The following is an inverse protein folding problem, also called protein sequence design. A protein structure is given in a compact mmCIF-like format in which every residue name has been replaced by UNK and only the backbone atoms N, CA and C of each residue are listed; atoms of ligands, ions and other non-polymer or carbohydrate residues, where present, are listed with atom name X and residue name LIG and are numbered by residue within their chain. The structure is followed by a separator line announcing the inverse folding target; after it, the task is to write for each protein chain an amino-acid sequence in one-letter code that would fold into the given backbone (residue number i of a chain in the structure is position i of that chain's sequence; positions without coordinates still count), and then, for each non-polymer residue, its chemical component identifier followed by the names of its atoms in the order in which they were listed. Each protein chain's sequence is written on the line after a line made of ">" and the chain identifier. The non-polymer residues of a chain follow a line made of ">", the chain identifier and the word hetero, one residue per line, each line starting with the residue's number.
data_IF_985730533437
#
_entry.id   IF_985730533437
#
_cell.length_a   1.000
_cell.length_b   1.000
_cell.length_c   1.000
_cell.angle_alpha   90.00
_cell.angle_beta   90.00
_cell.angle_gamma   90.00
#
_symmetry.space_group_name_H-M   'P 1'
#
loop_
_entity.id
_entity.type
_entity.pdbx_description
1 polymer ?
#
# COMPACT_ATOMS: atom_id res chain seq x y z
N UNK A 1 -14.91 68.26 -36.92
CA UNK A 1 -15.10 68.61 -35.65
C UNK A 1 -15.31 67.40 -34.77
N UNK A 2 -13.96 66.72 -34.20
CA UNK A 2 -13.39 65.96 -33.80
C UNK A 2 -14.43 65.01 -32.65
N UNK A 3 -14.29 64.04 -33.02
CA UNK A 3 -14.64 62.92 -31.51
C UNK A 3 -13.98 61.92 -31.96
N UNK A 4 -13.09 61.83 -30.14
CA UNK A 4 -11.79 60.96 -30.33
C UNK A 4 -12.97 60.08 -29.46
N UNK A 5 -12.76 58.85 -30.32
CA UNK A 5 -13.28 57.61 -29.63
C UNK A 5 -11.84 56.87 -28.77
N UNK A 6 -12.32 57.17 -27.37
CA UNK A 6 -11.65 56.13 -26.10
C UNK A 6 -11.97 54.56 -26.32
N UNK A 7 -10.97 53.75 -27.04
CA UNK A 7 -11.23 52.53 -26.45
C UNK A 7 -10.33 52.13 -25.31
N UNK A 8 -11.33 51.62 -24.47
CA UNK A 8 -10.80 50.88 -22.67
C UNK A 8 -10.74 49.98 -23.04
N UNK A 9 -8.84 49.15 -23.14
CA UNK A 9 -8.97 47.63 -23.65
C UNK A 9 -9.13 47.54 -22.24
N UNK A 10 -10.06 46.80 -21.41
CA UNK A 10 -10.57 46.27 -20.38
C UNK A 10 -9.78 44.89 -20.39
N UNK A 11 -8.12 44.54 -19.74
CA UNK A 11 -7.45 43.58 -19.43
C UNK A 11 -7.94 42.45 -18.66
N UNK A 12 -8.69 41.51 -19.32
CA UNK A 12 -9.46 40.70 -18.20
C UNK A 12 -8.09 39.72 -17.43
N UNK A 13 -7.59 39.91 -16.67
CA UNK A 13 -6.69 39.11 -16.10
C UNK A 13 -7.30 37.98 -15.53
N UNK A 14 -7.69 36.73 -16.21
CA UNK A 14 -8.06 35.25 -16.04
C UNK A 14 -6.71 34.54 -14.37
N UNK A 15 -7.50 35.09 -12.86
CA UNK A 15 -6.30 34.02 -12.00
C UNK A 15 -6.94 33.04 -12.37
N UNK A 16 -6.34 31.88 -12.62
CA UNK A 16 -6.24 30.74 -13.08
C UNK A 16 -5.48 30.29 -11.14
N UNK A 17 -6.96 30.13 -10.27
CA UNK A 17 -6.85 29.92 -9.11
C UNK A 17 -6.58 28.20 -9.11
N UNK A 18 -5.24 27.83 -9.26
CA UNK A 18 -4.34 26.03 -9.00
C UNK A 18 -5.15 25.87 -7.66
N UNK A 19 -6.35 25.35 -7.70
CA UNK A 19 -6.66 24.38 -6.95
C UNK A 19 -5.91 23.24 -6.76
N UNK A 20 -4.90 23.32 -5.75
CA UNK A 20 -4.08 22.07 -5.30
C UNK A 20 -4.53 21.24 -4.23
N UNK A 21 -5.68 19.79 -5.01
CA UNK A 21 -6.15 19.02 -3.51
C UNK A 21 -4.87 18.71 -2.95
N UNK A 22 -5.03 19.43 -1.92
CA UNK A 22 -4.28 18.84 -0.64
C UNK A 22 -4.70 17.90 -0.05
N UNK A 23 -3.81 16.17 -0.55
CA UNK A 23 -4.05 15.37 0.23
C UNK A 23 -3.98 15.44 1.75
N UNK A 24 -5.19 14.66 2.06
CA UNK A 24 -5.33 14.95 3.78
C UNK A 24 -4.23 13.86 4.35
N UNK A 25 -3.81 14.33 4.95
CA UNK A 25 -2.77 14.03 5.73
C UNK A 25 -2.86 13.14 6.74
N UNK A 26 -2.44 11.93 6.51
CA UNK A 26 -2.81 10.68 7.44
C UNK A 26 -2.11 10.90 8.28
N UNK A 27 -2.39 10.80 9.91
CA UNK A 27 -1.89 11.15 11.26
C UNK A 27 -2.05 9.51 11.94
N UNK A 28 -3.00 8.50 11.58
CA UNK A 28 -3.50 7.16 11.98
C UNK A 28 -3.53 6.11 11.15
N UNK A 29 -3.14 5.13 11.30
CA UNK A 29 -2.96 4.06 10.55
C UNK A 29 -1.87 3.51 10.18
N UNK A 30 -1.57 2.83 9.12
CA UNK A 30 -0.27 1.99 8.49
C UNK A 30 0.35 2.88 7.09
N UNK A 31 1.79 2.21 7.39
CA UNK A 31 2.22 2.80 5.84
C UNK A 31 3.70 1.79 6.12
N UNK A 32 4.68 2.21 4.81
CA UNK A 32 5.23 1.04 4.70
C UNK A 32 5.89 0.78 3.30
N UNK A 33 6.56 -0.34 3.11
CA UNK A 33 6.71 -0.56 1.73
C UNK A 33 6.52 -2.07 1.42
N UNK A 34 6.21 -1.85 -0.23
CA UNK A 34 5.82 -3.56 -0.35
C UNK A 34 7.45 -4.17 -1.69
N UNK A 35 7.59 -5.03 -1.40
CA UNK A 35 9.31 -5.04 -2.07
C UNK A 35 8.67 -6.87 -2.36
N UNK A 36 9.33 -6.91 -3.71
CA UNK A 36 9.00 -8.41 -4.39
C UNK A 36 10.74 -8.83 -4.41
N UNK A 37 11.03 -10.08 -4.15
CA UNK A 37 11.95 -10.59 -3.78
C UNK A 37 11.72 -11.78 -5.24
N UNK A 38 12.71 -11.95 -5.81
CA UNK A 38 12.78 -13.51 -7.05
C UNK A 38 14.38 -13.76 -6.85
N UNK A 39 14.12 -15.25 -7.34
CA UNK A 39 15.29 -15.68 -7.89
C UNK A 39 16.50 -16.24 -6.85
N UNK A 40 17.45 -16.88 -7.03
CA UNK A 40 18.65 -17.96 -6.52
C UNK A 40 18.85 -16.80 -4.80
N UNK A 41 18.64 -16.69 -3.88
CA UNK A 41 18.86 -16.15 -2.35
C UNK A 41 19.69 -17.25 -1.69
N UNK A 42 20.22 -18.50 -2.30
CA UNK A 42 21.58 -18.53 -1.71
C UNK A 42 22.83 -18.35 -1.97
N UNK A 43 23.67 -18.18 -0.69
CA UNK A 43 25.18 -17.82 -0.83
C UNK A 43 25.78 -18.28 -1.62
N UNK A 44 25.97 -17.67 -2.85
CA UNK A 44 26.99 -17.93 -3.67
C UNK A 44 28.85 -17.34 -3.61
N UNK A 45 29.85 -17.60 -3.27
CA UNK A 45 30.93 -17.19 -3.52
C UNK A 45 31.33 -16.22 -4.09
N UNK A 46 30.85 -16.55 -5.26
CA UNK A 46 31.12 -15.68 -6.47
C UNK A 46 30.04 -14.40 -6.63
N UNK A 47 29.12 -14.61 -6.06
CA UNK A 47 27.80 -13.61 -6.35
C UNK A 47 27.93 -12.98 -4.94
N UNK A 48 28.86 -11.26 -5.09
CA UNK A 48 28.61 -10.50 -4.30
C UNK A 48 27.26 -9.60 -4.25
N UNK A 49 26.42 -10.25 -4.85
CA UNK A 49 24.93 -9.54 -5.24
C UNK A 49 23.97 -9.97 -4.34
N UNK A 50 23.94 -8.14 -4.00
CA UNK A 50 22.74 -7.75 -2.77
C UNK A 50 21.33 -8.27 -3.69
N UNK A 51 20.42 -9.41 -3.00
CA UNK A 51 19.15 -9.42 -3.53
C UNK A 51 18.65 -7.68 -3.56
N UNK A 52 18.35 -7.12 -4.62
CA UNK A 52 17.63 -5.38 -4.39
C UNK A 52 16.08 -6.23 -4.25
N UNK A 53 15.79 -5.73 -3.18
CA UNK A 53 14.47 -5.84 -3.07
C UNK A 53 13.81 -4.92 -3.53
N UNK A 54 13.22 -4.84 -4.64
CA UNK A 54 12.28 -4.08 -5.67
C UNK A 54 11.10 -3.72 -5.33
N UNK A 55 10.57 -2.47 -4.76
CA UNK A 55 9.26 -1.73 -4.23
C UNK A 55 8.37 -2.30 -5.55
N UNK A 56 7.50 -2.74 -5.66
CA UNK A 56 6.41 -2.93 -6.22
C UNK A 56 4.85 -2.04 -6.10
N UNK A 57 4.24 -1.98 -7.51
CA UNK A 57 2.85 -1.55 -7.09
C UNK A 57 1.98 -3.06 -7.11
N UNK A 58 1.25 -3.33 -5.73
CA UNK A 58 0.42 -4.14 -5.30
C UNK A 58 -0.43 -3.26 -4.82
N UNK A 59 -2.01 -4.03 -5.14
CA UNK A 59 -3.10 -3.87 -4.12
C UNK A 59 -3.02 -4.77 -2.83
N UNK A 60 -2.78 -3.55 -1.81
CA UNK A 60 -3.14 -3.99 -0.29
C UNK A 60 -4.30 -3.94 -0.14
N UNK A 61 -5.71 -5.51 0.47
CA UNK A 61 -6.73 -5.73 0.98
C UNK A 61 -6.34 -5.60 2.63
N UNK A 62 -6.98 -4.65 3.46
CA UNK A 62 -7.09 -4.38 4.49
C UNK A 62 -8.85 -4.79 5.12
N UNK A 63 -8.44 -6.21 6.24
CA UNK A 63 -9.38 -7.26 6.53
C UNK A 63 -9.49 -7.05 7.90
N UNK A 64 -10.52 -7.33 8.45
CA UNK A 64 -10.89 -7.66 10.06
C UNK A 64 -9.75 -8.93 10.36
N UNK A 65 -9.24 -8.60 11.61
CA UNK A 65 -8.45 -10.22 12.24
C UNK A 65 -9.42 -11.06 11.93
N UNK A 66 -8.28 -11.95 10.92
CA UNK A 66 -8.44 -12.77 10.56
C UNK A 66 -7.73 -14.28 10.68
N UNK A 67 -8.59 -15.49 10.93
CA UNK A 67 -7.56 -16.54 11.03
C UNK A 67 -7.82 -17.55 10.13
N UNK A 68 -7.07 -18.66 10.29
CA UNK A 68 -6.84 -19.81 9.77
C UNK A 68 -8.21 -20.53 9.24
N UNK A 69 -9.47 -20.69 9.66
CA UNK A 69 -10.37 -20.59 9.18
C UNK A 69 -11.46 -19.74 8.41
N UNK A 70 -11.03 -18.54 8.73
CA UNK A 70 -11.44 -17.23 7.51
C UNK A 70 -11.06 -17.39 6.10
N UNK A 71 -9.79 -18.28 5.71
CA UNK A 71 -9.25 -18.50 4.79
C UNK A 71 -9.60 -19.97 4.07
N UNK A 72 -9.36 -19.75 2.72
CA UNK A 72 -9.11 -21.07 1.90
C UNK A 72 -7.81 -21.01 1.15
N UNK A 73 -7.15 -22.19 0.66
CA UNK A 73 -6.02 -22.27 0.20
C UNK A 73 -4.88 -22.35 1.36
N UNK A 74 -3.55 -22.53 1.44
CA UNK A 74 -2.39 -22.68 1.54
C UNK A 74 -1.32 -21.20 1.43
N UNK A 75 -0.88 -21.07 3.21
CA UNK A 75 0.67 -20.18 3.13
C UNK A 75 1.25 -20.39 1.92
N UNK A 76 1.92 -19.56 1.59
CA UNK A 76 1.87 -17.96 1.87
C UNK A 76 0.47 -17.29 0.65
N UNK A 77 0.14 -18.36 -0.32
CA UNK A 77 -0.82 -17.70 -1.47
C UNK A 77 -2.71 -18.03 -0.88
N UNK A 78 -3.21 -17.53 -0.37
CA UNK A 78 -4.21 -17.70 -0.08
C UNK A 78 -5.89 -17.36 -1.75
N UNK A 79 -6.16 -18.05 -1.74
CA UNK A 79 -7.36 -18.12 -2.93
C UNK A 79 -8.41 -17.24 -2.51
N UNK A 80 -9.09 -17.30 -1.09
CA UNK A 80 -10.16 -16.16 -0.67
C UNK A 80 -10.17 -16.50 0.73
N UNK A 81 -10.61 -14.63 1.08
CA UNK A 81 -10.40 -14.55 2.58
C UNK A 81 -12.01 -14.31 2.80
N UNK A 82 -12.46 -14.26 3.95
CA UNK A 82 -14.00 -14.27 4.59
C UNK A 82 -14.41 -13.52 5.50
N UNK A 83 -13.16 -13.06 5.96
CA UNK A 83 -13.38 -11.59 6.80
C UNK A 83 -13.83 -10.67 6.36
N UNK A 84 -14.39 -9.54 6.92
CA UNK A 84 -15.09 -8.38 6.25
C UNK A 84 -13.90 -7.39 5.51
N UNK A 85 -14.00 -7.13 4.32
CA UNK A 85 -13.17 -6.08 4.36
C UNK A 85 -13.16 -5.15 4.59
N UNK A 86 -11.92 -3.97 5.30
CA UNK A 86 -12.15 -2.41 6.12
C UNK A 86 -11.89 -1.87 4.78
N UNK A 87 -10.74 -2.13 3.67
CA UNK A 87 -10.27 -1.15 2.56
C UNK A 87 -9.40 -1.61 2.11
N UNK A 88 -8.76 -0.74 1.00
CA UNK A 88 -7.88 -1.48 0.00
C UNK A 88 -7.17 -0.45 -0.16
N UNK A 89 -5.79 -0.33 -0.09
CA UNK A 89 -4.78 1.27 -0.45
C UNK A 89 -3.74 0.15 -1.80
N UNK A 90 -3.53 1.04 -2.62
CA UNK A 90 -2.34 0.51 -3.64
C UNK A 90 -1.08 1.28 -3.17
N UNK A 91 0.30 0.67 -3.30
CA UNK A 91 1.01 0.86 -3.39
C UNK A 91 1.47 1.50 -4.51
N UNK A 92 2.74 2.85 -4.16
CA UNK A 92 3.20 3.09 -5.74
C UNK A 92 4.09 2.35 -6.18
N UNK A 93 4.77 3.16 -7.64
CA UNK A 93 5.77 2.04 -8.21
C UNK A 93 6.94 1.93 -7.31
N UNK A 94 6.94 2.68 -6.84
CA UNK A 94 8.59 2.54 -5.24
C UNK A 94 8.13 1.68 -4.29
N UNK A 95 7.03 1.02 -4.06
CA UNK A 95 6.21 -0.10 -3.57
C UNK A 95 5.22 0.84 -2.16
N UNK A 96 5.85 2.29 -2.17
CA UNK A 96 5.39 2.25 -1.09
C UNK A 96 3.75 3.22 -0.74
N UNK A 97 3.46 2.75 0.58
CA UNK A 97 1.74 3.10 0.98
C UNK A 97 1.37 3.45 2.23
N UNK A 98 0.38 4.40 2.25
CA UNK A 98 -0.36 4.86 3.08
C UNK A 98 -1.45 4.92 3.44
N UNK A 99 -1.93 4.06 4.56
CA UNK A 99 -3.45 4.12 4.45
C UNK A 99 -4.46 5.00 6.40
N UNK A 100 -5.16 5.44 5.90
CA UNK A 100 -5.95 5.41 7.21
C UNK A 100 -6.52 4.30 8.30
N UNK A 101 -6.66 4.37 9.12
CA UNK A 101 -7.25 3.15 10.01
C UNK A 101 -7.72 3.81 11.14
N UNK A 102 -8.72 3.31 11.49
CA UNK A 102 -9.39 3.56 13.06
C UNK A 102 -8.52 2.74 14.03
N UNK A 103 -8.70 2.53 15.06
CA UNK A 103 -7.47 1.63 16.07
C UNK A 103 -8.43 0.25 16.38
N UNK A 104 -6.82 -0.65 15.65
CA UNK A 104 -7.74 -1.94 16.27
C UNK A 104 -6.52 -2.73 15.72
N UNK A 105 -6.78 -4.10 15.38
CA UNK A 105 -6.13 -5.24 14.75
C UNK A 105 -6.73 -5.40 13.83
N UNK A 106 -6.33 -6.17 12.79
CA UNK A 106 -6.36 -5.78 11.06
C UNK A 106 -5.55 -7.04 10.39
N UNK A 107 -5.90 -8.22 9.36
CA UNK A 107 -5.01 -8.74 8.70
C UNK A 107 -4.87 -7.94 7.47
N UNK A 108 -3.10 -8.05 6.97
CA UNK A 108 -3.60 -6.98 5.25
C UNK A 108 -2.92 -8.11 4.51
N UNK A 109 -3.40 -8.41 3.43
CA UNK A 109 -3.16 -9.34 2.58
C UNK A 109 -3.01 -8.89 1.17
N UNK A 110 -1.99 -9.10 0.75
CA UNK A 110 -1.15 -8.40 -0.90
C UNK A 110 -2.10 -9.48 -2.11
N UNK A 111 -2.56 -8.32 -3.02
CA UNK A 111 -3.30 -9.12 -4.01
C UNK A 111 -2.49 -9.28 -5.34
N UNK A 112 -2.46 -10.77 -5.38
CA UNK A 112 -1.43 -11.12 -6.66
C UNK A 112 -1.79 -12.12 -7.52
N UNK A 113 -1.73 -12.63 -8.57
CA UNK A 113 -2.58 -13.11 -9.49
C UNK A 113 -4.39 -13.50 -9.13
N UNK A 114 -4.91 -12.54 -8.86
CA UNK A 114 -6.62 -12.88 -7.84
C UNK A 114 -6.51 -13.95 -6.82
N UNK A 115 -4.81 -13.66 -6.16
CA UNK A 115 -5.29 -14.04 -4.93
C UNK A 115 -4.45 -13.49 -3.68
N UNK A 116 -4.50 -13.57 -2.47
CA UNK A 116 -3.97 -13.50 -1.48
C UNK A 116 -2.66 -13.51 -0.87
N UNK A 117 -1.55 -12.75 -0.84
CA UNK A 117 -0.68 -13.38 -0.22
C UNK A 117 -0.22 -12.80 0.98
N UNK A 118 0.13 -13.34 1.93
CA UNK A 118 0.33 -13.38 3.35
C UNK A 118 1.30 -14.57 4.12
N UNK A 119 2.35 -14.04 4.12
CA UNK A 119 3.52 -15.12 4.67
C UNK A 119 3.61 -14.84 6.31
N UNK A 120 3.41 -14.45 6.89
CA UNK A 120 3.63 -14.68 8.27
C UNK A 120 1.97 -15.02 9.27
N UNK A 121 1.62 -15.50 10.14
CA UNK A 121 1.03 -15.83 11.43
C UNK A 121 1.24 -15.55 12.76
N UNK A 122 0.78 -14.74 13.28
CA UNK A 122 1.18 -14.60 15.02
C UNK A 122 0.58 -15.87 15.78
N UNK A 123 1.36 -15.16 16.78
CA UNK A 123 1.35 -16.83 18.10
C UNK A 123 -0.51 -16.88 18.31
N UNK A 124 -1.23 -16.32 18.13
CA UNK A 124 -2.66 -16.81 18.45
C UNK A 124 -3.60 -17.13 17.41
N UNK A 125 -2.70 -17.35 15.91
CA UNK A 125 -3.30 -17.90 15.04
C UNK A 125 -3.70 -17.10 13.88
N UNK A 126 -3.72 -16.01 14.18
CA UNK A 126 -4.31 -14.86 13.48
C UNK A 126 -3.19 -14.39 12.07
N UNK A 127 -3.34 -14.02 10.64
CA UNK A 127 -2.54 -14.09 9.78
C UNK A 127 -2.44 -12.28 9.24
N UNK A 128 -1.33 -12.54 9.39
CA UNK A 128 -0.77 -11.16 8.42
C UNK A 128 -1.18 -9.49 9.44
N UNK A 129 -0.45 -9.86 10.75
CA UNK A 129 -1.92 -9.05 12.01
C UNK A 129 -0.66 -7.70 11.65
N UNK A 130 -1.42 -6.82 11.98
CA UNK A 130 -1.27 -4.95 11.86
C UNK A 130 -2.15 -4.62 13.37
N UNK A 131 -1.43 -3.91 14.13
CA UNK A 131 -1.91 -2.73 15.32
C UNK A 131 -1.81 -1.58 15.04
N UNK A 132 -3.25 -1.19 14.58
CA UNK A 132 -3.12 0.12 14.64
C UNK A 132 -3.62 0.85 16.06
N UNK A 133 -2.83 1.85 16.78
CA UNK A 133 -2.45 2.85 17.81
C UNK A 133 -3.52 3.92 17.62
N UNK A 134 -3.95 4.73 18.04
CA UNK A 134 -4.47 6.17 18.15
C UNK A 134 -3.69 7.34 18.26
N UNK A 135 -3.91 8.12 16.97
CA UNK A 135 -2.89 9.13 16.92
C UNK A 135 -1.48 8.77 16.15
N UNK A 136 -1.22 7.49 15.72
CA UNK A 136 0.04 6.40 15.97
C UNK A 136 -0.21 6.00 14.29
N UNK A 137 0.86 6.00 13.15
CA UNK A 137 1.34 5.25 12.10
C UNK A 137 2.07 4.44 12.05
N UNK A 138 1.72 3.38 12.32
CA UNK A 138 1.98 1.94 12.53
C UNK A 138 3.14 1.33 11.21
N UNK A 139 4.31 1.41 11.38
CA UNK A 139 5.09 0.85 9.96
C UNK A 139 4.69 -0.81 9.90
N UNK A 140 4.64 -1.29 8.29
CA UNK A 140 4.39 -2.20 7.97
C UNK A 140 5.17 -2.58 6.71
N UNK A 141 6.27 -3.12 6.71
CA UNK A 141 6.70 -3.83 5.33
C UNK A 141 6.76 -4.99 4.66
N UNK A 142 6.35 -4.98 3.80
CA UNK A 142 5.88 -6.44 3.50
C UNK A 142 6.63 -6.91 2.26
N UNK A 143 7.26 -7.95 2.54
CA UNK A 143 8.00 -8.90 1.12
C UNK A 143 7.13 -9.93 0.57
N UNK A 144 7.47 -9.52 -0.68
CA UNK A 144 6.87 -11.05 -1.66
C UNK A 144 7.61 -11.56 -1.72
N UNK A 145 7.82 -13.10 -1.20
CA UNK A 145 8.80 -13.52 -1.52
C UNK A 145 8.80 -15.34 -2.42
N UNK A 146 7.29 -15.31 -2.31
CA UNK A 146 6.57 -16.69 -2.88
C UNK A 146 7.39 -17.27 -4.34
N UNK A 147 8.23 -16.73 -4.96
CA UNK A 147 9.27 -17.00 -6.07
C UNK A 147 10.91 -17.10 -5.55
N UNK A 148 11.16 -17.06 -4.44
CA UNK A 148 12.60 -17.08 -4.17
C UNK A 148 12.45 -18.17 -3.92
N UNK A 149 14.02 -18.59 -4.60
CA UNK A 149 14.61 -20.07 -3.71
C UNK A 149 15.63 -19.51 -2.86
N UNK A 150 15.58 -20.57 -1.48
CA UNK A 150 16.71 -20.52 -0.57
C UNK A 150 17.47 -21.68 -0.71
#
# INVERSE_FOLDING_TARGET
>A
MNSKVFISLLSMWFFCTSCRLQQPVVRQGIFGKVTYISGNQMPSPDKRGKSVDKGVMRWLAIYELTDSKQVSGQAPMYTQVRSKLVTRVQSDAEGQYKCSLYPGRYSVFVEENNQFFANSIDNEGYIATVQVKTKILTELNIRINHKALY
#
